data_IF_116644587389
#
_entry.id   IF_116644587389
#
_cell.length_a   1.000
_cell.length_b   1.000
_cell.length_c   1.000
_cell.angle_alpha   90.00
_cell.angle_beta   90.00
_cell.angle_gamma   90.00
#
_symmetry.space_group_name_H-M   'P 1'
#
loop_
_entity.id
_entity.type
_entity.pdbx_description
1 polymer ?
2 polymer ?
3 non-polymer ?
4 non-polymer ?
5 water ?
#
# COMPACT_ATOMS: atom_id res chain seq x y z
N UNK A 8 13.25 7.71 -10.82
CA UNK A 8 11.92 8.27 -10.57
C UNK A 8 11.25 7.54 -9.41
N UNK A 9 10.75 8.31 -8.45
CA UNK A 9 10.17 7.76 -7.24
C UNK A 9 8.68 7.50 -7.43
N UNK A 10 8.27 6.28 -7.13
CA UNK A 10 6.85 5.90 -7.19
C UNK A 10 6.47 5.33 -5.84
N UNK A 11 5.31 5.76 -5.33
CA UNK A 11 4.80 5.26 -4.07
C UNK A 11 4.19 3.88 -4.26
N UNK A 12 4.65 2.90 -3.48
CA UNK A 12 4.19 1.53 -3.66
C UNK A 12 2.77 1.29 -3.13
N UNK A 13 2.12 2.29 -2.55
CA UNK A 13 0.74 2.13 -2.08
C UNK A 13 -0.25 2.65 -3.10
N UNK A 14 -0.10 3.90 -3.53
CA UNK A 14 -1.03 4.50 -4.47
C UNK A 14 -0.50 4.55 -5.91
N UNK A 15 0.77 4.21 -6.13
CA UNK A 15 1.45 4.26 -7.42
C UNK A 15 1.58 5.66 -7.99
N UNK A 16 1.40 6.71 -7.17
CA UNK A 16 1.59 8.05 -7.66
C UNK A 16 3.06 8.40 -7.70
N UNK A 17 3.39 9.48 -8.41
CA UNK A 17 4.78 9.88 -8.52
C UNK A 17 5.04 11.31 -8.07
N UNK A 18 4.04 11.99 -7.52
CA UNK A 18 4.27 13.35 -7.05
C UNK A 18 4.88 13.32 -5.67
N UNK A 19 5.98 14.05 -5.50
CA UNK A 19 6.73 14.12 -4.25
C UNK A 19 6.98 15.58 -3.93
N UNK A 20 6.44 16.06 -2.82
CA UNK A 20 6.56 17.45 -2.42
C UNK A 20 6.97 17.53 -0.96
N UNK A 21 7.36 18.75 -0.53
CA UNK A 21 7.83 18.93 0.84
C UNK A 21 6.77 18.52 1.86
N UNK A 22 5.49 18.66 1.51
CA UNK A 22 4.43 18.30 2.43
C UNK A 22 4.12 16.80 2.40
N UNK A 23 4.35 16.13 1.27
CA UNK A 23 4.13 14.68 1.16
C UNK A 23 5.24 14.11 0.29
N UNK A 24 6.35 13.74 0.91
CA UNK A 24 7.50 13.23 0.18
C UNK A 24 7.35 11.74 -0.05
N UNK A 25 7.82 11.28 -1.21
CA UNK A 25 8.05 9.84 -1.39
C UNK A 25 9.40 9.51 -0.78
N UNK A 26 9.39 8.64 0.24
CA UNK A 26 10.58 8.29 0.98
C UNK A 26 10.94 6.84 0.67
N UNK A 27 12.11 6.41 1.12
CA UNK A 27 12.57 5.06 0.82
C UNK A 27 13.09 4.39 2.07
N UNK A 28 12.68 3.14 2.27
CA UNK A 28 13.25 2.35 3.36
C UNK A 28 14.68 1.95 3.03
N UNK A 29 15.59 2.25 3.96
CA UNK A 29 17.01 2.02 3.71
C UNK A 29 17.44 0.57 3.92
N UNK A 30 16.53 -0.35 4.22
CA UNK A 30 16.88 -1.76 4.33
C UNK A 30 16.27 -2.60 3.22
N UNK A 31 14.94 -2.54 3.04
CA UNK A 31 14.27 -3.32 2.02
C UNK A 31 14.05 -2.55 0.72
N UNK A 32 14.20 -1.23 0.75
CA UNK A 32 14.17 -0.41 -0.44
C UNK A 32 12.81 0.11 -0.86
N UNK A 33 11.73 -0.27 -0.17
CA UNK A 33 10.41 0.14 -0.59
C UNK A 33 10.29 1.66 -0.50
N UNK A 34 9.51 2.22 -1.44
CA UNK A 34 9.28 3.65 -1.55
C UNK A 34 7.80 3.94 -1.35
N UNK A 35 7.50 4.99 -0.59
CA UNK A 35 6.13 5.27 -0.18
C UNK A 35 5.97 6.76 0.10
N UNK A 36 4.80 7.30 -0.23
CA UNK A 36 4.42 8.62 0.28
C UNK A 36 4.41 8.59 1.80
N UNK A 37 5.05 9.58 2.42
CA UNK A 37 4.87 9.81 3.85
C UNK A 37 3.40 9.73 4.25
N UNK A 38 2.54 10.43 3.49
CA UNK A 38 1.12 10.48 3.78
C UNK A 38 0.38 9.19 3.49
N UNK A 39 0.96 8.30 2.68
CA UNK A 39 0.36 6.98 2.45
C UNK A 39 0.79 5.95 3.49
N UNK A 40 1.62 6.33 4.45
CA UNK A 40 2.11 5.38 5.44
C UNK A 40 1.95 5.88 6.87
N UNK A 41 1.36 7.06 7.07
CA UNK A 41 1.20 7.58 8.41
C UNK A 41 2.47 8.12 9.03
N UNK A 42 3.47 8.43 8.22
CA UNK A 42 4.77 8.90 8.70
C UNK A 42 5.01 10.36 8.30
N UNK A 43 3.93 11.08 7.98
CA UNK A 43 4.02 12.45 7.53
C UNK A 43 4.01 13.42 8.71
N UNK A 44 4.63 14.57 8.50
CA UNK A 44 4.64 15.63 9.50
C UNK A 44 5.24 15.24 10.83
N UNK A 45 6.18 14.30 10.83
CA UNK A 45 6.86 13.89 12.04
C UNK A 45 8.22 14.58 12.11
N UNK A 46 8.62 14.95 13.32
CA UNK A 46 9.88 15.66 13.51
C UNK A 46 11.06 14.80 13.06
N UNK A 47 12.16 15.48 12.73
CA UNK A 47 13.39 14.78 12.36
C UNK A 47 13.83 13.85 13.49
N UNK A 48 14.43 12.73 13.10
CA UNK A 48 14.83 11.72 14.07
C UNK A 48 15.98 12.23 14.93
N UNK A 49 16.22 11.53 16.04
CA UNK A 49 17.28 11.93 16.96
C UNK A 49 18.65 11.61 16.38
N UNK A 50 18.75 10.54 15.59
CA UNK A 50 20.00 10.24 14.89
C UNK A 50 20.32 11.33 13.86
N UNK A 51 19.30 12.05 13.39
CA UNK A 51 19.49 13.05 12.35
C UNK A 51 20.14 14.32 12.85
N UNK A 52 19.92 14.67 14.13
CA UNK A 52 20.49 15.88 14.69
C UNK A 52 21.99 15.93 14.50
N UNK A 53 22.65 14.77 14.53
CA UNK A 53 24.08 14.67 14.30
C UNK A 53 24.47 15.22 12.94
N UNK A 54 24.06 14.51 11.88
CA UNK A 54 24.52 14.79 10.54
C UNK A 54 24.21 16.23 10.12
N UNK A 55 24.99 16.71 9.16
CA UNK A 55 24.76 17.99 8.50
C UNK A 55 24.23 17.81 7.09
N UNK A 56 23.90 16.59 6.69
CA UNK A 56 23.29 16.32 5.40
C UNK A 56 21.82 16.74 5.39
N UNK A 57 21.28 16.87 4.19
CA UNK A 57 19.88 17.28 4.02
C UNK A 57 18.88 16.17 4.32
N UNK A 58 19.34 14.93 4.47
CA UNK A 58 18.45 13.79 4.63
C UNK A 58 18.84 12.99 5.87
N UNK A 59 17.90 12.17 6.33
CA UNK A 59 18.07 11.27 7.46
C UNK A 59 17.62 9.87 7.05
N UNK A 60 18.18 8.84 7.67
CA UNK A 60 17.76 7.47 7.33
C UNK A 60 16.32 7.21 7.72
N UNK A 61 15.69 6.27 7.01
CA UNK A 61 14.33 5.84 7.30
C UNK A 61 14.19 4.34 7.10
N UNK A 62 13.34 3.72 7.92
CA UNK A 62 13.07 2.29 7.85
C UNK A 62 11.57 2.06 8.04
N UNK A 63 11.00 1.17 7.23
CA UNK A 63 9.60 0.79 7.37
C UNK A 63 9.39 -0.03 8.64
N UNK A 64 8.12 -0.23 9.01
CA UNK A 64 7.80 -0.91 10.27
C UNK A 64 8.28 -2.37 10.26
N UNK A 65 8.23 -3.03 9.10
CA UNK A 65 8.65 -4.42 9.05
C UNK A 65 10.15 -4.56 9.29
N UNK A 66 10.94 -3.63 8.73
CA UNK A 66 12.38 -3.67 8.96
C UNK A 66 12.73 -3.27 10.40
N UNK A 67 11.99 -2.32 10.97
CA UNK A 67 12.21 -1.96 12.38
C UNK A 67 12.09 -3.19 13.29
N UNK A 68 11.25 -4.15 12.92
CA UNK A 68 11.05 -5.35 13.71
C UNK A 68 11.82 -6.55 13.20
N UNK A 69 12.67 -6.35 12.20
CA UNK A 69 13.53 -7.41 11.72
C UNK A 69 12.83 -8.53 10.99
N UNK A 70 11.67 -8.27 10.39
CA UNK A 70 10.94 -9.31 9.68
C UNK A 70 10.78 -8.91 8.21
N UNK A 71 10.68 -9.94 7.38
CA UNK A 71 10.33 -9.83 5.97
C UNK A 71 8.98 -10.52 5.81
N UNK A 72 7.88 -9.86 6.12
CA UNK A 72 6.66 -10.58 6.46
C UNK A 72 5.88 -11.03 5.24
N UNK A 73 4.89 -11.86 5.49
CA UNK A 73 3.82 -12.09 4.54
C UNK A 73 2.56 -11.39 5.03
N UNK A 74 1.61 -11.22 4.12
CA UNK A 74 0.39 -10.50 4.39
C UNK A 74 -0.72 -11.49 4.77
N UNK A 75 -1.52 -11.11 5.78
CA UNK A 75 -2.67 -11.92 6.16
C UNK A 75 -3.75 -11.93 5.09
N UNK A 76 -3.70 -11.00 4.14
CA UNK A 76 -4.81 -10.78 3.21
C UNK A 76 -4.47 -11.09 1.75
N UNK A 77 -3.26 -11.55 1.44
CA UNK A 77 -2.89 -11.82 0.05
C UNK A 77 -1.57 -12.58 0.02
N UNK A 78 -1.16 -13.16 -1.12
CA UNK A 78 0.09 -13.94 -1.14
C UNK A 78 1.34 -13.19 -1.55
N UNK A 79 1.28 -11.87 -1.78
CA UNK A 79 2.45 -11.14 -2.24
C UNK A 79 3.40 -10.82 -1.09
N UNK A 80 4.71 -10.79 -1.41
CA UNK A 80 5.78 -10.48 -0.47
C UNK A 80 6.38 -9.10 -0.67
N UNK A 81 6.00 -8.40 -1.73
CA UNK A 81 6.54 -7.09 -2.06
C UNK A 81 5.66 -6.01 -1.44
N UNK A 82 6.08 -4.76 -1.59
CA UNK A 82 5.30 -3.65 -1.07
C UNK A 82 5.60 -3.42 0.41
N UNK A 83 4.74 -2.62 1.03
CA UNK A 83 5.02 -2.13 2.38
C UNK A 83 3.89 -2.54 3.33
N UNK A 84 4.27 -2.87 4.56
CA UNK A 84 3.41 -3.56 5.53
C UNK A 84 3.21 -2.76 6.80
N UNK A 85 2.11 -3.07 7.50
CA UNK A 85 1.86 -2.62 8.86
C UNK A 85 1.55 -3.82 9.75
N UNK A 86 1.94 -3.72 11.03
CA UNK A 86 1.70 -4.79 11.99
C UNK A 86 0.25 -4.77 12.46
N UNK A 87 -0.31 -5.96 12.66
CA UNK A 87 -1.65 -6.05 13.21
C UNK A 87 -1.60 -6.16 14.74
N UNK A 88 -2.76 -6.00 15.34
CA UNK A 88 -2.84 -6.03 16.80
C UNK A 88 -2.48 -7.39 17.37
N UNK A 89 -2.48 -8.44 16.54
CA UNK A 89 -2.09 -9.77 16.99
C UNK A 89 -0.64 -10.11 16.61
N UNK A 90 0.14 -9.13 16.18
CA UNK A 90 1.52 -9.41 15.84
C UNK A 90 1.73 -9.94 14.44
N UNK A 91 0.71 -9.98 13.60
CA UNK A 91 0.88 -10.38 12.21
C UNK A 91 1.03 -9.12 11.36
N UNK A 92 0.92 -9.27 10.03
CA UNK A 92 1.25 -8.20 9.10
C UNK A 92 0.29 -8.17 7.93
N UNK A 93 0.02 -6.95 7.45
CA UNK A 93 -0.83 -6.72 6.29
C UNK A 93 -0.22 -5.61 5.45
N UNK A 94 -0.39 -5.71 4.13
CA UNK A 94 -0.05 -4.58 3.29
C UNK A 94 -0.93 -3.41 3.68
N UNK A 95 -0.35 -2.21 3.61
CA UNK A 95 -1.18 -1.01 3.69
C UNK A 95 -2.28 -1.05 2.62
N UNK A 96 -1.93 -1.38 1.38
CA UNK A 96 -2.92 -1.30 0.32
C UNK A 96 -4.03 -2.34 0.52
N UNK A 97 -3.67 -3.53 1.02
CA UNK A 97 -4.72 -4.51 1.33
C UNK A 97 -5.66 -4.00 2.40
N UNK A 98 -5.13 -3.38 3.45
CA UNK A 98 -5.98 -2.88 4.53
C UNK A 98 -6.90 -1.77 4.04
N UNK A 99 -6.42 -0.92 3.12
CA UNK A 99 -7.25 0.15 2.60
C UNK A 99 -8.45 -0.40 1.81
N UNK A 100 -8.19 -1.37 0.93
CA UNK A 100 -9.18 -1.79 -0.05
C UNK A 100 -10.10 -2.92 0.44
N UNK A 101 -9.66 -3.72 1.41
CA UNK A 101 -10.51 -4.83 1.85
C UNK A 101 -11.59 -4.30 2.80
N UNK A 102 -12.86 -4.59 2.56
CA UNK A 102 -13.92 -4.10 3.45
C UNK A 102 -13.79 -4.65 4.86
N UNK A 103 -14.17 -3.83 5.83
CA UNK A 103 -14.16 -4.29 7.18
C UNK A 103 -12.81 -4.26 7.83
N UNK A 104 -11.80 -3.69 7.16
CA UNK A 104 -10.47 -3.52 7.73
C UNK A 104 -10.22 -2.03 7.86
N UNK A 105 -9.88 -1.59 9.06
CA UNK A 105 -9.70 -0.19 9.37
C UNK A 105 -8.42 -0.01 10.15
N UNK A 106 -7.86 1.19 10.09
CA UNK A 106 -6.69 1.55 10.88
C UNK A 106 -7.12 2.10 12.24
N UNK A 107 -6.42 1.65 13.29
CA UNK A 107 -6.74 2.12 14.63
C UNK A 107 -6.36 3.56 14.88
N UNK A 108 -5.41 4.08 14.11
CA UNK A 108 -5.01 5.48 14.19
C UNK A 108 -4.80 5.95 12.76
N UNK A 109 -5.72 6.77 12.26
CA UNK A 109 -5.70 7.18 10.86
C UNK A 109 -4.49 8.06 10.56
N UNK A 110 -4.02 8.81 11.55
CA UNK A 110 -2.92 9.74 11.32
C UNK A 110 -1.59 9.03 11.10
N UNK A 111 -1.32 7.97 11.87
CA UNK A 111 -0.12 7.17 11.70
C UNK A 111 -0.37 5.82 11.05
N UNK A 112 -1.63 5.51 10.70
CA UNK A 112 -2.01 4.27 10.02
C UNK A 112 -1.49 3.04 10.75
N UNK A 113 -1.84 2.94 12.03
CA UNK A 113 -1.33 1.86 12.89
C UNK A 113 -2.08 1.81 14.22
N UNK A 114 -2.32 0.61 14.78
CA UNK A 114 -2.09 -0.66 14.08
C UNK A 114 -3.33 -1.05 13.29
N UNK A 115 -3.33 -2.27 12.75
CA UNK A 115 -4.46 -2.81 12.03
C UNK A 115 -5.08 -3.90 12.89
N UNK A 116 -6.37 -3.81 13.15
CA UNK A 116 -7.07 -4.81 13.94
C UNK A 116 -7.97 -5.62 13.00
N UNK A 117 -7.56 -6.85 12.71
CA UNK A 117 -8.35 -7.77 11.90
C UNK A 117 -9.34 -8.52 12.78
N UNK A 118 -10.52 -8.80 12.22
CA UNK A 118 -11.61 -9.37 13.01
C UNK A 118 -11.87 -10.81 12.61
N UNK A 119 -12.76 -11.45 13.37
CA UNK A 119 -13.25 -12.78 12.98
C UNK A 119 -13.94 -12.73 11.63
N UNK A 120 -14.65 -11.63 11.33
CA UNK A 120 -15.28 -11.51 10.01
C UNK A 120 -14.23 -11.45 8.89
N UNK A 121 -13.11 -10.74 9.11
CA UNK A 121 -12.06 -10.74 8.09
C UNK A 121 -11.54 -12.15 7.85
N UNK A 122 -11.27 -12.88 8.94
CA UNK A 122 -10.67 -14.20 8.81
C UNK A 122 -11.63 -15.20 8.15
N UNK A 123 -12.94 -15.00 8.31
CA UNK A 123 -13.89 -15.92 7.72
C UNK A 123 -13.97 -15.78 6.20
N UNK A 124 -13.40 -14.71 5.63
CA UNK A 124 -13.32 -14.54 4.19
C UNK A 124 -12.07 -15.16 3.59
N UNK A 125 -11.20 -15.78 4.41
CA UNK A 125 -9.94 -16.31 3.90
C UNK A 125 -10.18 -17.43 2.91
N UNK A 126 -9.53 -17.36 1.75
CA UNK A 126 -9.80 -18.31 0.69
C UNK A 126 -11.20 -18.37 0.11
N UNK A 127 -12.13 -17.50 0.56
CA UNK A 127 -13.55 -17.63 0.22
C UNK A 127 -13.84 -17.34 -1.26
N UNK A 128 -13.06 -16.49 -1.88
CA UNK A 128 -13.20 -16.23 -3.30
C UNK A 128 -11.90 -16.62 -3.98
N UNK A 129 -11.99 -17.01 -5.25
CA UNK A 129 -10.79 -17.33 -6.01
C UNK A 129 -10.30 -16.08 -6.71
N UNK A 130 -9.01 -15.78 -6.53
CA UNK A 130 -8.44 -14.59 -7.19
C UNK A 130 -8.33 -14.85 -8.69
N UNK A 131 -8.99 -14.03 -9.51
CA UNK A 131 -8.96 -14.29 -10.95
C UNK A 131 -7.69 -13.77 -11.63
N UNK A 132 -6.81 -13.07 -10.91
CA UNK A 132 -5.59 -12.49 -11.47
C UNK A 132 -4.31 -13.12 -10.97
N UNK A 133 -4.38 -14.09 -10.04
CA UNK A 133 -3.17 -14.72 -9.53
C UNK A 133 -2.39 -15.39 -10.65
N UNK A 134 -1.09 -15.07 -10.73
CA UNK A 134 -0.25 -15.74 -11.71
C UNK A 134 0.17 -17.14 -11.24
N UNK A 135 0.33 -17.32 -9.92
CA UNK A 135 0.60 -18.65 -9.36
C UNK A 135 -0.73 -19.17 -8.80
N UNK A 136 -1.32 -20.13 -9.52
CA UNK A 136 -2.65 -20.62 -9.13
C UNK A 136 -2.64 -21.25 -7.74
N UNK A 137 -1.48 -21.68 -7.23
CA UNK A 137 -1.36 -22.26 -5.90
C UNK A 137 -1.79 -21.31 -4.80
N UNK A 138 -1.91 -20.02 -5.09
CA UNK A 138 -2.23 -19.03 -4.09
C UNK A 138 -3.52 -18.30 -4.38
N UNK A 139 -4.26 -18.73 -5.41
CA UNK A 139 -5.48 -18.02 -5.78
C UNK A 139 -6.57 -18.10 -4.72
N UNK A 140 -6.49 -19.06 -3.79
CA UNK A 140 -7.46 -19.14 -2.72
C UNK A 140 -6.80 -18.97 -1.35
N UNK A 141 -5.71 -18.23 -1.29
CA UNK A 141 -5.22 -17.74 -0.02
C UNK A 141 -5.78 -16.34 0.22
N UNK A 142 -5.67 -15.87 1.46
CA UNK A 142 -5.99 -14.47 1.69
C UNK A 142 -7.44 -14.12 1.39
N UNK A 143 -7.65 -12.84 1.09
CA UNK A 143 -8.99 -12.28 0.93
C UNK A 143 -9.03 -11.50 -0.40
N UNK A 144 -10.00 -11.82 -1.26
CA UNK A 144 -10.21 -11.08 -2.49
C UNK A 144 -11.21 -9.94 -2.30
N UNK A 145 -11.00 -8.87 -3.05
CA UNK A 145 -12.03 -7.85 -3.23
C UNK A 145 -12.70 -8.10 -4.57
N UNK A 146 -13.77 -7.38 -4.85
CA UNK A 146 -14.40 -7.53 -6.15
C UNK A 146 -14.41 -6.22 -6.94
N UNK A 147 -14.70 -6.37 -8.23
CA UNK A 147 -14.99 -5.22 -9.08
C UNK A 147 -16.17 -4.44 -8.49
N UNK A 148 -16.08 -3.13 -8.54
CA UNK A 148 -17.12 -2.27 -7.98
C UNK A 148 -18.08 -1.72 -9.02
N UNK A 149 -18.06 -2.22 -10.26
CA UNK A 149 -18.99 -1.77 -11.31
C UNK A 149 -20.28 -2.59 -11.23
N UNK A 150 -21.40 -1.89 -11.07
CA UNK A 150 -22.69 -2.55 -11.03
C UNK A 150 -22.71 -3.72 -10.08
N UNK A 151 -23.16 -4.87 -10.59
CA UNK A 151 -23.16 -6.12 -9.85
C UNK A 151 -22.13 -7.09 -10.39
N UNK A 152 -21.02 -6.56 -10.94
CA UNK A 152 -19.97 -7.42 -11.48
C UNK A 152 -19.36 -8.25 -10.37
N UNK A 153 -19.27 -9.56 -10.58
CA UNK A 153 -18.73 -10.43 -9.54
C UNK A 153 -17.40 -11.01 -10.00
N UNK A 154 -16.41 -10.15 -10.14
CA UNK A 154 -15.05 -10.54 -10.53
C UNK A 154 -14.15 -10.26 -9.35
N UNK A 155 -13.37 -11.27 -8.93
CA UNK A 155 -12.68 -11.22 -7.66
C UNK A 155 -11.17 -11.26 -7.85
N UNK A 156 -10.44 -10.51 -7.03
CA UNK A 156 -8.99 -10.55 -7.07
C UNK A 156 -8.43 -10.08 -5.74
N UNK A 157 -7.23 -10.57 -5.42
CA UNK A 157 -6.40 -10.00 -4.37
C UNK A 157 -6.16 -8.51 -4.62
N UNK A 158 -6.07 -7.73 -3.56
CA UNK A 158 -5.81 -6.29 -3.73
C UNK A 158 -4.50 -6.08 -4.47
N UNK A 159 -3.45 -6.79 -4.05
CA UNK A 159 -2.14 -6.61 -4.68
C UNK A 159 -2.08 -7.21 -6.09
N UNK A 160 -2.91 -8.20 -6.41
CA UNK A 160 -2.97 -8.67 -7.78
C UNK A 160 -3.68 -7.66 -8.68
N UNK A 161 -4.72 -7.00 -8.16
CA UNK A 161 -5.35 -5.91 -8.91
C UNK A 161 -4.41 -4.72 -9.08
N UNK A 162 -3.64 -4.40 -8.03
CA UNK A 162 -2.71 -3.28 -8.09
C UNK A 162 -1.75 -3.40 -9.25
N UNK A 163 -1.15 -4.59 -9.40
CA UNK A 163 -0.22 -4.88 -10.48
C UNK A 163 -0.85 -4.65 -11.85
N UNK A 164 -2.13 -5.01 -12.01
CA UNK A 164 -2.83 -4.85 -13.27
C UNK A 164 -3.36 -3.43 -13.47
N UNK A 165 -3.09 -2.51 -12.55
CA UNK A 165 -3.52 -1.14 -12.73
C UNK A 165 -4.98 -0.89 -12.46
N UNK A 166 -5.61 -1.70 -11.60
CA UNK A 166 -7.05 -1.69 -11.38
C UNK A 166 -7.50 -0.98 -10.10
N UNK A 167 -6.58 -0.60 -9.22
CA UNK A 167 -6.97 0.09 -7.98
C UNK A 167 -7.11 1.59 -8.23
N UNK A 168 -8.21 2.17 -7.79
CA UNK A 168 -8.43 3.60 -7.92
C UNK A 168 -8.76 4.21 -6.56
N UNK A 169 -8.56 5.51 -6.45
CA UNK A 169 -8.87 6.25 -5.24
C UNK A 169 -9.62 7.50 -5.65
N UNK A 170 -10.82 7.71 -5.12
CA UNK A 170 -11.55 8.93 -5.44
C UNK A 170 -10.83 10.14 -4.86
N UNK A 171 -10.93 11.27 -5.55
CA UNK A 171 -10.38 12.52 -5.04
C UNK A 171 -11.11 12.94 -3.77
N UNK A 172 -10.40 13.64 -2.89
CA UNK A 172 -10.98 14.10 -1.64
C UNK A 172 -12.22 14.95 -1.88
N UNK A 173 -12.21 15.77 -2.94
CA UNK A 173 -13.34 16.65 -3.22
C UNK A 173 -14.59 15.87 -3.61
N UNK A 174 -14.46 14.60 -3.99
CA UNK A 174 -15.62 13.82 -4.40
C UNK A 174 -16.48 13.35 -3.23
N UNK A 175 -15.94 13.40 -2.01
CA UNK A 175 -16.70 13.11 -0.77
C UNK A 175 -17.41 11.77 -0.81
N UNK A 176 -16.77 10.76 -1.39
CA UNK A 176 -17.26 9.39 -1.32
C UNK A 176 -16.72 8.77 -0.03
N UNK A 177 -17.61 8.22 0.79
CA UNK A 177 -17.22 7.75 2.13
C UNK A 177 -16.10 6.72 2.07
N UNK A 178 -16.23 5.72 1.19
CA UNK A 178 -15.14 4.79 0.91
C UNK A 178 -14.52 5.19 -0.42
N UNK A 179 -13.45 5.99 -0.44
CA UNK A 179 -12.88 6.45 -1.72
C UNK A 179 -12.05 5.41 -2.46
N UNK A 180 -11.83 4.21 -1.87
CA UNK A 180 -10.99 3.20 -2.49
C UNK A 180 -11.87 2.18 -3.21
N UNK A 181 -11.66 2.01 -4.51
CA UNK A 181 -12.48 1.12 -5.30
C UNK A 181 -11.63 0.51 -6.41
N UNK A 182 -12.14 -0.57 -6.99
CA UNK A 182 -11.45 -1.31 -8.03
C UNK A 182 -12.45 -1.76 -9.09
N UNK A 183 -12.01 -1.78 -10.35
CA UNK A 183 -12.77 -2.39 -11.44
C UNK A 183 -11.95 -3.51 -12.05
N UNK A 184 -12.63 -4.54 -12.53
CA UNK A 184 -11.94 -5.55 -13.33
C UNK A 184 -11.53 -4.94 -14.67
N UNK A 185 -10.77 -5.70 -15.47
CA UNK A 185 -10.29 -5.17 -16.74
C UNK A 185 -11.43 -4.84 -17.68
N UNK A 186 -12.52 -5.61 -17.60
CA UNK A 186 -13.66 -5.39 -18.47
C UNK A 186 -14.30 -4.04 -18.20
N UNK A 187 -14.24 -3.56 -16.96
CA UNK A 187 -14.93 -2.34 -16.57
C UNK A 187 -13.98 -1.20 -16.23
N UNK A 188 -12.68 -1.39 -16.40
CA UNK A 188 -11.73 -0.38 -15.96
C UNK A 188 -11.67 0.81 -16.94
N UNK A 189 -11.17 1.92 -16.41
CA UNK A 189 -10.80 3.09 -17.21
C UNK A 189 -9.45 2.81 -17.88
N UNK A 190 -9.44 2.77 -19.21
CA UNK A 190 -8.26 2.34 -19.94
C UNK A 190 -7.09 3.31 -19.73
N UNK A 191 -7.34 4.62 -19.72
CA UNK A 191 -6.25 5.56 -19.45
C UNK A 191 -5.68 5.37 -18.04
N UNK A 192 -6.54 5.25 -17.03
CA UNK A 192 -6.05 5.08 -15.67
C UNK A 192 -5.21 3.83 -15.54
N UNK A 193 -5.68 2.73 -16.15
CA UNK A 193 -4.92 1.48 -16.11
C UNK A 193 -3.55 1.64 -16.76
N UNK A 194 -3.47 2.41 -17.84
CA UNK A 194 -2.22 2.62 -18.56
C UNK A 194 -1.16 3.24 -17.64
N UNK A 195 -1.44 4.41 -17.06
CA UNK A 195 -0.39 5.06 -16.29
C UNK A 195 -0.11 4.31 -14.99
N UNK A 196 -1.09 3.59 -14.45
CA UNK A 196 -0.87 2.82 -13.23
C UNK A 196 0.06 1.63 -13.48
N UNK A 197 -0.19 0.86 -14.54
CA UNK A 197 0.75 -0.21 -14.89
C UNK A 197 2.13 0.35 -15.21
N UNK A 198 2.19 1.52 -15.86
CA UNK A 198 3.49 2.12 -16.16
C UNK A 198 4.26 2.42 -14.89
N UNK A 199 3.60 3.08 -13.93
CA UNK A 199 4.23 3.36 -12.65
C UNK A 199 4.53 2.08 -11.87
N UNK A 200 3.65 1.08 -11.97
CA UNK A 200 3.95 -0.20 -11.34
C UNK A 200 5.23 -0.81 -11.90
N UNK A 201 5.36 -0.80 -13.23
CA UNK A 201 6.52 -1.43 -13.85
C UNK A 201 7.80 -0.67 -13.52
N UNK A 202 7.73 0.67 -13.55
CA UNK A 202 8.87 1.47 -13.11
C UNK A 202 9.25 1.19 -11.67
N UNK A 203 8.25 0.98 -10.81
CA UNK A 203 8.51 0.66 -9.41
C UNK A 203 9.21 -0.69 -9.28
N UNK A 204 8.83 -1.67 -10.11
CA UNK A 204 9.48 -2.97 -10.08
C UNK A 204 10.94 -2.88 -10.51
N UNK A 205 11.20 -2.19 -11.63
CA UNK A 205 12.58 -1.98 -12.08
C UNK A 205 13.39 -1.22 -11.05
N UNK A 206 12.76 -0.26 -10.38
CA UNK A 206 13.45 0.56 -9.38
C UNK A 206 13.99 -0.30 -8.25
N UNK A 207 13.12 -1.10 -7.61
CA UNK A 207 13.52 -1.90 -6.47
C UNK A 207 14.46 -3.03 -6.89
N UNK A 208 13.91 -4.03 -7.59
CA UNK A 208 14.68 -5.21 -8.02
C UNK A 208 15.37 -5.91 -6.86
N UNK B 1 15.97 6.71 2.40
CA UNK B 1 16.14 7.83 3.32
C UNK B 1 14.95 8.78 3.25
N UNK B 2 15.00 9.82 4.07
CA UNK B 2 13.93 10.81 4.18
C UNK B 2 14.58 12.18 4.32
N UNK B 3 14.03 13.17 3.61
CA UNK B 3 14.55 14.53 3.71
C UNK B 3 14.14 15.13 5.06
N UNK B 4 15.12 15.68 5.78
CA UNK B 4 14.84 16.33 7.05
C UNK B 4 13.87 17.51 6.84
N UNK B 5 13.01 17.72 7.83
CA UNK B 5 12.09 18.86 7.75
C UNK B 5 12.83 20.18 7.80
N UNK B 6 14.03 20.20 8.40
CA UNK B 6 14.84 21.42 8.42
C UNK B 6 15.28 21.82 7.02
N UNK B 7 15.42 20.85 6.11
CA UNK B 7 15.82 21.11 4.74
C UNK B 7 14.63 21.18 3.77
N UNK B 8 13.42 21.39 4.28
CA UNK B 8 12.22 21.44 3.46
C UNK B 8 11.72 22.88 3.40
N UNK B 9 11.55 23.38 2.18
CA UNK B 9 11.13 24.76 1.95
C UNK B 9 9.61 24.90 2.05
X LIG C 1 -16.14 -5.77 -13.50
X LIG D 1 -1.60 -8.03 1.06
X LIG E 1 -4.11 -13.08 -6.59
X LIG F 1 1.11 7.18 -2.20
X LIG G 1 11.77 -1.86 4.93
X LIG H 1 -13.44 -0.18 -1.32
X LIG I 1 -10.41 -1.14 4.46
#
# INVERSE_FOLDING_TARGET
SSQRMEHILICCVCLGDNSEDADEIIQCDNCGVTVHEGCYGVDGESDSIMSSASENSTEPWFCDACKNGVSPSCELCPSQDGIFKETDAGRWVHVVCALYVPGVAFGDIDKLRPVTLTEMNYSKYGAKECSLCEDTRFARTGVCISCDAGMCRSFFHVTCAQREGLLSEAAAEEDIADPFFAYCKQHADRFDRKWKRKNYLALQSYCKVS
ARTKQTARKSTGGSGSGS
ZN ZN
ZN ZN
ZN ZN
ZN ZN
ZN ZN
CA CA
CA CA
#
